data_IF_292438213455
#
_entry.id   IF_292438213455
#
_cell.length_a   1.000
_cell.length_b   1.000
_cell.length_c   1.000
_cell.angle_alpha   90.00
_cell.angle_beta   90.00
_cell.angle_gamma   90.00
#
_symmetry.space_group_name_H-M   'P 1'
#
loop_
_entity.id
_entity.type
_entity.pdbx_description
1 polymer ?
#
# COMPACT_ATOMS: atom_id res chain seq x y z
N UNK A 1 2.39 23.93 3.64
CA UNK A 1 3.46 23.36 3.88
C UNK A 1 3.06 21.63 3.52
N UNK A 2 2.02 21.14 3.85
CA UNK A 2 1.03 20.04 3.64
C UNK A 2 1.11 19.96 2.14
N UNK A 3 0.43 20.95 1.01
CA UNK A 3 0.38 20.42 -0.47
C UNK A 3 2.10 20.90 -1.81
N UNK A 4 2.73 21.24 -0.50
CA UNK A 4 4.99 21.54 -0.79
C UNK A 4 4.69 19.81 -1.03
N UNK A 5 4.12 19.27 0.09
CA UNK A 5 4.71 17.37 0.60
C UNK A 5 4.35 16.79 -0.38
N UNK A 6 2.99 16.96 -0.21
CA UNK A 6 2.32 16.05 -1.34
C UNK A 6 2.79 16.37 -3.04
N UNK A 7 2.75 17.74 -3.51
CA UNK A 7 3.50 18.01 -4.61
C UNK A 7 5.22 16.92 -4.87
N UNK A 8 5.51 16.72 -4.30
CA UNK A 8 7.19 16.29 -3.75
C UNK A 8 6.80 14.82 -4.15
N UNK A 9 6.09 14.54 -3.67
CA UNK A 9 5.79 12.72 -3.29
C UNK A 9 4.89 12.58 -4.32
N UNK A 10 3.87 13.39 -5.36
CA UNK A 10 3.49 12.96 -6.63
C UNK A 10 5.00 12.76 -7.76
N UNK A 11 5.37 14.08 -7.85
CA UNK A 11 6.38 14.28 -8.88
C UNK A 11 7.67 12.95 -8.54
N UNK A 12 7.98 12.70 -6.95
CA UNK A 12 8.27 11.17 -7.34
C UNK A 12 7.54 9.79 -7.32
N UNK A 13 6.23 9.95 -7.34
CA UNK A 13 5.90 8.96 -7.71
C UNK A 13 5.51 8.49 -9.42
N UNK A 14 5.20 9.86 -9.81
CA UNK A 14 5.26 9.81 -11.60
C UNK A 14 6.70 9.15 -12.31
N UNK A 15 7.85 9.53 -11.37
CA UNK A 15 9.20 9.86 -12.12
C UNK A 15 9.47 8.37 -11.82
N UNK A 16 8.98 7.27 -10.65
CA UNK A 16 9.41 5.78 -10.78
C UNK A 16 8.54 4.85 -11.85
N UNK A 17 6.97 5.62 -11.68
CA UNK A 17 6.34 4.67 -12.94
C UNK A 17 6.69 5.10 -13.75
N UNK A 18 7.08 6.38 -14.43
CA UNK A 18 7.67 6.41 -16.09
C UNK A 18 9.18 5.82 -16.14
N UNK A 19 10.00 5.39 -15.16
CA UNK A 19 11.16 4.91 -15.07
C UNK A 19 11.05 3.48 -15.14
N UNK A 20 10.08 2.63 -14.17
CA UNK A 20 9.89 1.39 -14.30
C UNK A 20 8.77 0.95 -14.66
N UNK A 21 7.60 1.41 -15.05
CA UNK A 21 6.56 1.14 -16.13
C UNK A 21 5.89 0.25 -14.78
N UNK A 22 4.94 -0.85 -15.18
CA UNK A 22 4.26 -1.83 -14.90
C UNK A 22 4.98 -2.26 -13.18
N UNK A 23 6.40 -2.17 -13.29
CA UNK A 23 7.23 -2.60 -12.09
C UNK A 23 7.28 -1.51 -11.23
N UNK A 24 6.96 -0.41 -11.09
CA UNK A 24 7.21 0.95 -10.66
C UNK A 24 5.56 0.95 -9.75
N UNK A 25 4.26 0.51 -10.59
CA UNK A 25 3.20 0.33 -9.73
C UNK A 25 3.29 -0.94 -8.71
N UNK A 26 3.88 -1.64 -8.76
CA UNK A 26 3.82 -2.83 -8.31
C UNK A 26 4.89 -2.53 -7.45
N UNK A 27 5.66 -1.81 -7.22
CA UNK A 27 6.75 -1.60 -6.11
C UNK A 27 6.09 -0.63 -4.97
N UNK A 28 5.81 0.37 -5.74
CA UNK A 28 4.90 1.88 -4.71
C UNK A 28 3.30 0.95 -4.21
N UNK A 29 2.44 0.15 -4.95
CA UNK A 29 1.84 -0.24 -3.79
C UNK A 29 1.48 -1.46 -3.39
N UNK A 30 2.91 -1.98 -2.98
CA UNK A 30 3.76 -2.65 -1.93
C UNK A 30 4.30 -1.84 -0.99
N UNK A 31 4.96 -0.82 -1.31
CA UNK A 31 5.29 -0.15 -0.14
C UNK A 31 3.77 1.03 0.50
N UNK A 32 3.26 1.32 0.07
CA UNK A 32 1.74 1.52 0.19
C UNK A 32 0.70 0.54 1.43
N UNK A 33 0.87 -0.51 0.88
CA UNK A 33 -0.14 -2.01 1.47
C UNK A 33 1.12 -2.09 2.75
N UNK A 34 2.75 -1.97 2.64
CA UNK A 34 3.26 -1.86 4.29
C UNK A 34 3.34 -0.92 5.05
N UNK A 35 2.15 -0.15 5.26
CA UNK A 35 1.76 0.65 6.27
C UNK A 35 2.51 1.70 6.07
N UNK A 36 2.97 2.58 4.76
CA UNK A 36 3.74 3.73 4.70
C UNK A 36 2.87 4.45 3.94
N UNK A 37 2.81 5.84 4.57
CA UNK A 37 1.08 6.42 3.96
C UNK A 37 1.99 7.04 2.69
N UNK A 38 1.77 6.37 1.48
CA UNK A 38 1.30 6.55 -0.17
C UNK A 38 0.06 7.27 -0.21
N UNK A 39 0.08 8.35 -1.17
CA UNK A 39 -1.30 8.21 -1.92
C UNK A 39 -1.53 7.12 -2.81
N UNK A 40 -2.49 6.50 -2.89
CA UNK A 40 -2.61 5.55 -3.97
C UNK A 40 -3.53 6.20 -4.84
N UNK A 41 -3.87 7.40 -4.63
CA UNK A 41 -4.92 8.45 -5.46
C UNK A 41 -4.25 8.84 -6.58
N UNK A 42 -2.71 8.79 -6.54
CA UNK A 42 -2.02 9.51 -6.92
C UNK A 42 -1.23 8.70 -8.35
N UNK A 43 -1.13 7.26 -7.51
CA UNK A 43 -0.35 6.16 -8.80
C UNK A 43 -1.73 5.63 -9.44
N UNK A 44 -2.47 5.60 -9.14
CA UNK A 44 -3.52 4.62 -9.85
C UNK A 44 -4.09 5.48 -10.89
N UNK A 45 -4.33 6.67 -10.53
CA UNK A 45 -4.89 7.63 -11.91
C UNK A 45 -3.95 7.69 -12.67
N UNK A 46 -2.52 8.15 -12.45
CA UNK A 46 -1.54 8.11 -13.35
C UNK A 46 -1.19 6.80 -14.37
N UNK A 47 -1.42 5.80 -13.26
CA UNK A 47 -1.62 4.73 -14.32
C UNK A 47 -2.36 4.69 -15.44
N UNK A 48 -3.84 4.67 -14.78
CA UNK A 48 -4.88 5.06 -16.13
C UNK A 48 -4.74 6.14 -17.10
N UNK A 49 -3.68 7.22 -16.67
CA UNK A 49 -3.71 7.81 -17.65
C UNK A 49 -2.90 7.53 -18.59
N UNK A 50 -1.40 6.86 -18.09
CA UNK A 50 -0.41 6.06 -19.06
C UNK A 50 -1.32 4.92 -20.02
N UNK A 51 -2.31 4.08 -19.51
CA UNK A 51 -3.84 3.74 -20.55
C UNK A 51 -4.29 4.34 -20.87
N UNK A 52 -4.52 5.53 -20.93
CA UNK A 52 -5.29 6.50 -21.88
C UNK A 52 -4.41 6.92 -23.22
N UNK A 53 -3.03 6.88 -22.61
CA UNK A 53 -2.54 7.01 -23.94
C UNK A 53 -1.71 6.49 -24.78
N UNK A 54 -1.89 4.84 -24.50
CA UNK A 54 -1.54 3.71 -25.12
C UNK A 54 -0.29 3.05 -24.62
N UNK A 55 0.47 3.85 -23.65
CA UNK A 55 1.51 3.17 -22.93
C UNK A 55 1.22 2.52 -21.92
N UNK A 56 0.49 2.04 -21.37
CA UNK A 56 0.18 0.65 -20.79
C UNK A 56 -1.39 -0.01 -21.30
N UNK A 57 -1.82 -1.41 -20.30
CA UNK A 57 -2.86 -1.85 -20.68
C UNK A 57 -3.65 -1.95 -19.37
N UNK A 58 -4.69 -1.82 -19.17
CA UNK A 58 -5.32 -1.18 -18.23
C UNK A 58 -5.42 -2.67 -17.14
N UNK A 59 -5.74 -4.03 -18.37
CA UNK A 59 -5.57 -5.61 -16.97
C UNK A 59 -4.65 -5.83 -16.21
N UNK A 60 -3.33 -5.39 -17.41
CA UNK A 60 -1.72 -5.34 -16.46
C UNK A 60 -1.38 -4.56 -15.52
N UNK A 61 -2.18 -3.02 -15.71
CA UNK A 61 -2.12 -2.14 -14.63
C UNK A 61 -3.02 -2.50 -13.11
N UNK A 62 -3.89 -3.14 -13.71
CA UNK A 62 -4.72 -3.67 -12.54
C UNK A 62 -4.00 -5.00 -11.84
N UNK A 63 -3.86 -6.00 -12.42
CA UNK A 63 -3.24 -7.03 -11.91
C UNK A 63 -2.15 -6.70 -11.16
N UNK A 64 -1.09 -5.51 -11.92
CA UNK A 64 0.33 -5.58 -11.03
C UNK A 64 -0.22 -4.41 -9.86
N UNK A 65 -1.24 -3.64 -9.76
CA UNK A 65 -1.73 -3.51 -8.45
C UNK A 65 -2.00 -4.23 -6.97
N UNK A 66 -2.82 -4.78 -7.84
CA UNK A 66 -3.38 -6.21 -6.85
C UNK A 66 -2.07 -7.05 -6.63
N UNK A 67 -1.28 -7.34 -6.89
CA UNK A 67 0.11 -7.98 -6.75
C UNK A 67 0.55 -7.16 -5.86
N UNK A 68 1.16 -6.09 -6.37
CA UNK A 68 1.71 -5.18 -5.17
C UNK A 68 1.24 -5.02 -4.34
N UNK A 69 -0.04 -4.68 -3.67
CA UNK A 69 -1.09 -4.77 -2.34
C UNK A 69 -0.50 -6.01 -2.00
N UNK A 70 -0.64 -7.29 -2.53
CA UNK A 70 -1.09 -8.53 -1.63
C UNK A 70 1.05 -8.36 -1.20
N UNK A 71 1.86 -8.75 -1.98
CA UNK A 71 3.20 -8.55 -1.83
C UNK A 71 3.23 -7.70 -0.97
N UNK A 72 2.78 -6.34 -0.55
CA UNK A 72 2.90 -5.17 0.60
C UNK A 72 2.23 -5.90 1.82
N UNK A 73 1.50 -6.48 1.75
CA UNK A 73 0.37 -6.81 2.85
C UNK A 73 0.89 -8.23 3.49
N UNK A 74 1.73 -9.07 2.95
CA UNK A 74 2.61 -10.09 3.47
C UNK A 74 3.48 -9.53 4.91
N UNK A 75 4.45 -8.43 4.39
CA UNK A 75 4.85 -8.41 5.24
C UNK A 75 4.22 -7.75 7.02
N UNK A 76 3.70 -6.94 6.51
CA UNK A 76 2.21 -6.22 7.38
C UNK A 76 1.34 -7.26 8.26
N UNK A 77 1.21 -8.45 7.48
CA UNK A 77 0.69 -9.57 8.02
C UNK A 77 1.64 -10.06 9.16
N UNK A 78 2.79 -10.35 8.67
CA UNK A 78 3.58 -11.05 9.21
C UNK A 78 4.05 -10.57 10.68
N UNK A 79 4.22 -8.89 10.62
CA UNK A 79 4.50 -7.89 11.52
C UNK A 79 2.97 -7.89 12.20
N UNK A 80 1.73 -8.06 12.08
CA UNK A 80 0.71 -8.18 12.65
C UNK A 80 0.63 -9.65 13.54
N UNK A 81 0.99 -10.75 13.17
CA UNK A 81 0.97 -12.16 13.58
C UNK A 81 1.73 -12.16 14.76
N UNK A 82 2.90 -11.57 14.32
CA UNK A 82 3.99 -12.23 15.41
C UNK A 82 3.93 -10.74 16.83
N UNK A 83 3.93 -9.66 16.77
CA UNK A 83 3.53 -8.63 17.06
C UNK A 83 1.89 -8.67 17.79
N UNK A 84 1.09 -9.06 16.92
CA UNK A 84 -0.32 -9.10 17.08
C UNK A 84 -0.70 -9.50 19.19
N UNK A 85 -0.48 -10.11 19.48
CA UNK A 85 -0.43 -10.95 20.54
C UNK A 85 -0.04 -10.14 21.78
N UNK A 86 1.77 -9.33 21.60
CA UNK A 86 1.97 -8.24 22.65
C UNK A 86 0.91 -7.40 22.61
N UNK A 87 1.05 -6.47 21.39
CA UNK A 87 -0.01 -5.45 21.20
C UNK A 87 -1.32 -5.67 21.20
N UNK A 88 -1.89 -6.47 21.08
CA UNK A 88 -3.37 -6.86 21.92
C UNK A 88 -3.83 -6.51 23.08
N UNK A 89 -1.77 -7.54 23.83
CA UNK A 89 -2.24 -7.15 25.43
C UNK A 89 -2.11 -5.85 25.58
N UNK A 90 -1.32 -5.08 24.84
CA UNK A 90 -0.90 -3.36 25.03
C UNK A 90 -2.75 -2.59 25.20
N UNK A 91 -2.93 -2.75 24.13
CA UNK A 91 -3.53 -1.71 23.15
C UNK A 91 -4.90 -2.51 23.11
N UNK A 92 -5.40 -3.45 23.79
CA UNK A 92 -6.73 -4.37 23.59
C UNK A 92 -7.73 -3.63 24.34
N UNK A 93 -7.53 -2.81 25.56
CA UNK A 93 -7.97 -2.01 26.36
C UNK A 93 -8.63 -0.70 25.25
N UNK A 94 -8.16 0.04 24.00
CA UNK A 94 -8.31 1.08 23.39
C UNK A 94 -9.06 0.24 21.80
N UNK A 95 -9.21 -0.97 21.72
CA UNK A 95 -9.85 -1.69 20.61
C UNK A 95 -11.14 -2.51 20.82
N UNK A 96 -11.72 -2.06 22.20
CA UNK A 96 -12.43 -3.21 22.94
C UNK A 96 -12.25 -4.50 22.70
N UNK A 97 -11.07 -5.14 22.52
CA UNK A 97 -11.04 -6.95 22.78
C UNK A 97 -10.48 -7.04 23.90
N UNK A 98 -11.65 -7.83 24.12
CA UNK A 98 -11.43 -8.44 25.96
C UNK A 98 -10.61 -9.88 25.63
N UNK A 99 -9.88 -10.00 27.47
CA UNK A 99 -9.20 -11.46 27.25
C UNK A 99 -10.02 -12.74 27.27
N UNK A 100 -10.94 -12.77 27.31
CA UNK A 100 -11.45 -13.75 26.72
C UNK A 100 -12.13 -14.27 25.65
N UNK A 101 -11.41 -13.33 24.42
CA UNK A 101 -11.40 -13.92 22.79
C UNK A 101 -10.58 -14.54 22.59
N UNK A 102 -9.65 -13.66 23.20
CA UNK A 102 -8.11 -14.11 22.49
C UNK A 102 -7.88 -15.19 23.53
N UNK A 103 -8.36 -15.67 24.04
CA UNK A 103 -8.65 -17.16 24.20
C UNK A 103 -9.21 -17.97 23.93
N UNK A 104 -10.07 -17.87 23.60
CA UNK A 104 -10.87 -18.36 22.48
C UNK A 104 -10.26 -19.11 20.77
N UNK A 105 -9.51 -18.38 20.37
CA UNK A 105 -9.03 -18.37 18.95
C UNK A 105 -7.62 -19.33 19.27
#
# INVERSE_FOLDING_TARGET
MLEKFIGFLAIWIMSVISSMGYGGIVLLMAIESACIPLPSEIIMPFAGYLVFKGEMVLWIVAFMGALGCVLGSIPAFFVGQTGGRKLAEKCGRFVLISKKDLKMA
#
